data_IF_184711099666
#
_entry.id   IF_184711099666
#
_cell.length_a   1.000
_cell.length_b   1.000
_cell.length_c   1.000
_cell.angle_alpha   90.00
_cell.angle_beta   90.00
_cell.angle_gamma   90.00
#
_symmetry.space_group_name_H-M   'P 1'
#
loop_
_entity.id
_entity.type
_entity.pdbx_description
1 polymer ?
#
# COMPACT_ATOMS: atom_id res chain seq x y z
N UNK A 1 -20.54 -11.72 -12.35
CA UNK A 1 -19.51 -11.79 -12.76
C UNK A 1 -18.42 -12.34 -11.69
N UNK A 2 -17.58 -13.42 -11.25
CA UNK A 2 -17.15 -13.82 -10.63
C UNK A 2 -15.99 -13.13 -10.20
N UNK A 3 -15.36 -12.44 -9.03
CA UNK A 3 -14.77 -11.56 -8.68
C UNK A 3 -13.05 -12.27 -9.15
N UNK A 4 -12.05 -11.83 -9.79
CA UNK A 4 -11.11 -12.31 -10.09
C UNK A 4 -9.98 -11.29 -10.08
N UNK A 5 -8.69 -11.26 -9.39
CA UNK A 5 -7.49 -10.72 -9.70
C UNK A 5 -7.04 -10.99 -10.66
N UNK A 6 -6.55 -10.13 -11.91
CA UNK A 6 -5.62 -10.74 -12.66
C UNK A 6 -4.56 -10.89 -12.50
N UNK A 7 -3.70 -11.96 -13.30
CA UNK A 7 -1.95 -12.28 -13.22
C UNK A 7 -1.66 -11.74 -14.15
N UNK A 8 -0.18 -10.93 -14.56
CA UNK A 8 0.25 -10.48 -15.26
C UNK A 8 1.57 -10.62 -15.05
N UNK A 9 2.39 -11.66 -16.34
CA UNK A 9 3.98 -11.71 -16.28
C UNK A 9 4.53 -10.17 -16.89
N UNK A 10 5.26 -9.68 -15.90
CA UNK A 10 6.35 -8.28 -16.14
C UNK A 10 7.80 -8.53 -16.75
N UNK A 11 7.88 -9.59 -16.64
CA UNK A 11 9.18 -10.50 -17.26
C UNK A 11 9.86 -9.45 -18.55
N UNK A 12 9.02 -8.51 -19.84
CA UNK A 12 8.98 -8.19 -21.04
C UNK A 12 9.75 -6.47 -20.45
N UNK A 13 8.97 -6.42 -19.27
CA UNK A 13 9.69 -5.00 -18.27
C UNK A 13 10.97 -5.24 -17.71
N UNK A 14 11.19 -6.31 -17.08
CA UNK A 14 12.17 -6.30 -16.32
C UNK A 14 13.32 -6.59 -16.55
N UNK A 15 13.64 -8.23 -17.59
CA UNK A 15 14.47 -8.77 -18.34
C UNK A 15 14.59 -7.80 -19.82
N UNK A 16 13.85 -7.28 -20.61
CA UNK A 16 13.81 -6.63 -21.85
C UNK A 16 13.02 -7.44 -22.43
N UNK A 17 11.84 -7.05 -23.02
CA UNK A 17 10.71 -7.95 -23.75
C UNK A 17 11.26 -7.09 -25.50
N UNK A 18 10.52 -7.82 -26.97
CA UNK A 18 9.77 -6.83 -27.72
C UNK A 18 8.76 -5.72 -27.06
N UNK A 19 8.47 -4.82 -28.44
CA UNK A 19 7.72 -3.81 -28.10
C UNK A 19 6.40 -4.64 -27.94
N UNK A 20 6.20 -5.43 -28.95
CA UNK A 20 4.62 -5.91 -29.18
C UNK A 20 4.31 -6.86 -27.39
N UNK A 21 5.32 -7.64 -27.12
CA UNK A 21 5.56 -7.56 -25.65
C UNK A 21 5.43 -7.15 -24.40
N UNK A 22 5.77 -5.84 -24.75
CA UNK A 22 5.75 -4.53 -23.53
C UNK A 22 4.16 -3.81 -23.55
N UNK A 23 3.86 -3.90 -24.80
CA UNK A 23 2.67 -3.58 -25.04
C UNK A 23 0.99 -4.28 -24.71
N UNK A 24 1.34 -5.57 -25.00
CA UNK A 24 0.74 -6.67 -24.31
C UNK A 24 0.30 -6.19 -22.66
N UNK A 25 1.72 -6.67 -22.17
CA UNK A 25 1.32 -6.27 -20.48
C UNK A 25 1.55 -5.13 -19.99
N UNK A 26 1.43 -3.69 -21.14
CA UNK A 26 0.95 -2.51 -20.97
C UNK A 26 -1.11 -2.42 -20.90
N UNK A 27 -1.28 -3.17 -21.66
CA UNK A 27 -2.99 -3.24 -22.00
C UNK A 27 -3.45 -4.07 -20.83
N UNK A 28 -3.02 -5.58 -20.58
CA UNK A 28 -3.30 -5.95 -19.81
C UNK A 28 -3.58 -5.61 -18.68
N UNK A 29 -2.20 -4.33 -17.94
CA UNK A 29 -2.53 -3.87 -16.52
C UNK A 29 -3.70 -2.46 -16.82
N UNK A 30 -3.84 -2.31 -18.00
CA UNK A 30 -4.60 -0.92 -18.10
C UNK A 30 -5.95 -1.50 -17.79
N UNK A 31 -6.63 -2.58 -18.19
CA UNK A 31 -7.80 -3.41 -18.21
C UNK A 31 -7.78 -3.57 -16.71
N UNK A 32 -7.01 -4.64 -16.20
CA UNK A 32 -6.63 -4.59 -14.76
C UNK A 32 -7.30 -3.56 -13.74
N UNK A 33 -6.26 -2.37 -13.95
CA UNK A 33 -6.43 -1.07 -13.38
C UNK A 33 -7.75 -0.72 -13.57
N UNK A 34 -8.29 -0.78 -14.56
CA UNK A 34 -10.14 0.03 -14.94
C UNK A 34 -11.54 -1.00 -14.11
N UNK A 35 -10.83 -2.03 -14.14
CA UNK A 35 -11.84 -3.41 -13.63
C UNK A 35 -11.83 -3.72 -11.71
N UNK A 36 -10.75 -3.72 -11.88
CA UNK A 36 -10.42 -4.02 -10.00
C UNK A 36 -9.61 -3.32 -9.43
N UNK A 37 -8.27 -2.57 -10.07
CA UNK A 37 -7.45 -1.84 -9.29
C UNK A 37 -6.57 -2.94 -8.14
N UNK A 38 -6.79 -3.99 -8.33
CA UNK A 38 -6.01 -4.89 -7.97
C UNK A 38 -5.17 -5.76 -9.49
N UNK A 39 -3.76 -6.05 -9.07
CA UNK A 39 -3.03 -7.32 -9.81
C UNK A 39 -2.22 -7.95 -8.88
N UNK A 40 -1.76 -9.01 -9.81
CA UNK A 40 -0.86 -9.69 -9.41
C UNK A 40 0.30 -9.83 -10.49
N UNK A 41 1.26 -9.55 -9.93
CA UNK A 41 2.58 -9.88 -10.93
C UNK A 41 3.31 -10.90 -10.93
N UNK A 42 4.13 -11.46 -11.54
CA UNK A 42 5.03 -12.72 -12.03
C UNK A 42 5.70 -12.02 -12.63
N UNK A 43 7.21 -12.31 -12.76
CA UNK A 43 8.33 -12.24 -13.77
C UNK A 43 9.22 -11.02 -12.91
N UNK A 44 8.91 -10.22 -11.60
CA UNK A 44 9.26 -9.51 -10.99
C UNK A 44 10.68 -9.13 -11.05
N UNK A 45 11.22 -10.12 -10.45
CA UNK A 45 12.69 -10.41 -10.68
C UNK A 45 13.21 -10.53 -9.02
N UNK A 46 12.64 -10.21 -8.24
CA UNK A 46 13.09 -10.20 -6.71
C UNK A 46 13.87 -11.84 -6.87
N UNK A 47 15.31 -11.59 -5.97
CA UNK A 47 15.49 -13.07 -5.79
C UNK A 47 14.81 -13.49 -4.62
N UNK A 48 14.47 -14.66 -4.20
CA UNK A 48 13.73 -15.62 -3.29
C UNK A 48 14.78 -15.00 -1.94
N UNK A 49 15.75 -15.11 -1.82
CA UNK A 49 16.81 -15.14 -1.04
C UNK A 49 16.42 -13.73 -0.07
N UNK A 50 15.93 -12.61 -0.77
CA UNK A 50 15.71 -11.26 -0.31
C UNK A 50 14.01 -11.35 0.04
N UNK A 51 13.78 -12.12 -0.30
CA UNK A 51 11.72 -12.48 0.67
C UNK A 51 11.94 -12.70 1.31
N UNK A 52 13.15 -13.91 1.58
CA UNK A 52 13.42 -15.40 2.80
C UNK A 52 13.72 -14.45 3.84
N UNK A 53 15.01 -12.99 3.56
CA UNK A 53 15.38 -12.66 4.53
C UNK A 53 14.19 -11.33 5.02
N UNK A 54 13.49 -10.75 4.36
CA UNK A 54 12.58 -9.97 4.58
C UNK A 54 11.68 -10.98 6.05
N UNK A 55 10.91 -12.16 5.57
CA UNK A 55 10.50 -12.97 6.14
C UNK A 55 11.48 -13.01 7.65
N UNK A 56 12.20 -13.80 7.35
CA UNK A 56 13.00 -13.77 8.52
C UNK A 56 12.85 -12.54 9.79
N UNK A 57 13.43 -11.48 9.00
CA UNK A 57 14.12 -10.17 9.92
C UNK A 57 12.45 -9.46 10.65
N UNK A 58 11.48 -10.01 10.09
CA UNK A 58 9.76 -9.96 10.36
C UNK A 58 9.87 -10.93 11.66
N UNK A 59 9.80 -12.08 11.15
CA UNK A 59 9.57 -12.89 12.69
C UNK A 59 10.61 -12.80 13.78
N UNK A 60 11.85 -12.23 13.55
CA UNK A 60 12.73 -12.36 14.61
C UNK A 60 12.51 -11.18 15.56
N UNK A 61 11.99 -9.66 14.72
CA UNK A 61 11.19 -8.75 15.57
C UNK A 61 9.99 -8.73 16.30
N UNK A 62 9.30 -9.19 15.48
CA UNK A 62 7.66 -9.87 15.91
C UNK A 62 7.54 -10.44 16.81
N UNK A 63 8.88 -11.32 17.07
CA UNK A 63 8.66 -12.24 18.20
C UNK A 63 9.34 -11.72 19.49
N UNK A 64 10.09 -10.13 19.59
CA UNK A 64 10.34 -9.73 20.74
C UNK A 64 9.27 -9.46 21.40
N UNK A 65 9.73 -9.65 22.90
CA UNK A 65 8.94 -8.92 24.20
C UNK A 65 8.35 -7.34 23.53
N UNK A 66 7.06 -7.04 24.02
CA UNK A 66 6.42 -5.64 23.85
C UNK A 66 6.83 -4.35 24.30
N UNK A 67 7.79 -4.48 25.42
CA UNK A 67 8.61 -3.35 25.95
C UNK A 67 9.68 -3.40 25.10
N UNK A 68 10.36 -4.28 24.56
CA UNK A 68 11.42 -4.22 23.36
C UNK A 68 11.05 -3.69 22.36
N UNK A 69 9.96 -4.08 21.76
CA UNK A 69 9.66 -2.93 20.68
C UNK A 69 8.81 -1.97 20.45
N UNK A 70 8.62 -1.41 22.09
CA UNK A 70 8.55 -0.07 21.96
C UNK A 70 8.74 0.80 21.86
N UNK A 71 10.79 0.41 22.50
CA UNK A 71 11.62 1.63 22.41
C UNK A 71 11.66 1.78 21.19
N UNK A 72 11.34 1.18 20.19
CA UNK A 72 11.83 1.71 18.62
C UNK A 72 9.95 2.41 18.15
N UNK A 73 9.04 2.88 18.69
CA UNK A 73 8.60 4.33 18.68
C UNK A 73 8.84 5.53 18.31
N UNK A 74 8.33 6.54 17.02
CA UNK A 74 8.26 7.44 16.90
C UNK A 74 7.28 8.14 17.71
N UNK A 75 7.79 9.50 17.27
CA UNK A 75 6.73 10.42 17.49
C UNK A 75 5.40 10.20 16.41
N UNK A 76 3.95 10.18 16.54
CA UNK A 76 3.03 10.38 15.99
C UNK A 76 3.46 10.92 14.23
N UNK A 77 4.01 12.03 13.88
CA UNK A 77 4.32 12.67 12.67
C UNK A 77 4.62 11.80 12.24
N UNK A 78 6.07 11.37 12.30
CA UNK A 78 6.76 10.24 11.96
C UNK A 78 6.42 9.39 11.13
N UNK A 79 6.30 8.86 10.18
CA UNK A 79 5.95 7.50 9.68
C UNK A 79 7.12 6.50 9.34
N UNK A 80 7.82 6.18 10.78
CA UNK A 80 9.07 5.02 11.02
C UNK A 80 8.90 4.54 12.37
N UNK A 81 9.50 3.53 12.56
CA UNK A 81 9.75 2.42 13.21
C UNK A 81 8.57 1.98 13.82
N UNK A 82 8.32 1.72 15.23
CA UNK A 82 6.80 0.59 15.85
C UNK A 82 5.93 1.10 15.82
N UNK A 83 4.98 0.89 15.48
CA UNK A 83 2.85 0.92 16.00
C UNK A 83 2.72 0.17 16.66
N UNK A 84 2.62 0.01 18.00
CA UNK A 84 1.65 -1.43 18.51
C UNK A 84 0.16 -1.28 18.17
N UNK A 85 -0.11 -2.58 18.20
CA UNK A 85 -1.81 -2.76 18.17
C UNK A 85 -2.60 -1.81 19.12
N UNK A 86 -4.04 -1.45 17.77
CA UNK A 86 -4.58 -0.61 18.73
C UNK A 86 -4.25 1.62 18.37
N UNK A 87 -3.36 1.35 17.86
CA UNK A 87 -2.52 3.15 17.66
C UNK A 87 -2.99 3.27 16.92
N UNK A 88 -3.78 2.94 15.12
CA UNK A 88 -3.91 3.77 14.23
C UNK A 88 -5.28 3.20 13.83
N UNK A 89 -5.90 3.72 13.20
CA UNK A 89 -7.40 3.72 12.18
C UNK A 89 -7.89 4.02 11.01
N UNK A 90 -7.77 3.15 10.41
CA UNK A 90 -7.56 3.34 8.61
C UNK A 90 -8.93 3.77 8.17
N UNK A 91 -10.02 3.62 8.74
CA UNK A 91 -11.20 4.27 8.27
C UNK A 91 -11.39 5.62 7.95
N UNK A 92 -11.13 6.21 9.26
CA UNK A 92 -10.80 7.78 9.43
C UNK A 92 -10.23 8.39 8.56
N UNK A 93 -9.37 7.88 7.47
CA UNK A 93 -8.47 8.06 6.14
C UNK A 93 -9.15 8.51 5.18
N UNK A 94 -10.71 7.76 5.47
CA UNK A 94 -11.61 7.67 4.61
C UNK A 94 -13.03 8.75 5.00
N UNK A 95 -12.87 9.29 5.95
CA UNK A 95 -13.85 10.55 6.35
C UNK A 95 -14.89 9.60 7.25
N UNK A 96 -14.95 8.41 7.26
CA UNK A 96 -15.80 7.53 8.18
C UNK A 96 -15.79 6.96 9.15
N UNK A 97 -16.46 6.80 10.69
CA UNK A 97 -16.10 6.39 11.65
C UNK A 97 -16.09 4.95 11.24
N UNK A 98 -15.40 3.88 12.25
CA UNK A 98 -15.23 2.77 12.42
C UNK A 98 -16.38 2.08 12.78
N UNK A 99 -16.61 0.85 12.00
CA UNK A 99 -17.67 0.01 12.07
C UNK A 99 -17.73 -1.05 12.75
N UNK A 100 -16.50 -1.09 13.38
CA UNK A 100 -16.24 -2.14 14.79
C UNK A 100 -15.64 -1.37 16.08
N UNK A 101 -15.84 -2.12 17.43
CA UNK A 101 -15.11 -1.67 18.79
C UNK A 101 -13.88 -1.59 18.36
N UNK A 102 -13.21 -2.81 17.59
CA UNK A 102 -11.92 -3.27 17.70
C UNK A 102 -11.56 -2.37 16.31
N UNK A 103 -10.41 -1.76 17.52
CA UNK A 103 -9.51 -0.57 16.32
C UNK A 103 -8.41 -1.80 15.77
N UNK A 104 -7.89 -1.80 14.40
CA UNK A 104 -6.88 -2.36 13.74
C UNK A 104 -6.06 -3.04 14.77
N UNK A 105 -6.08 -4.55 15.04
CA UNK A 105 -5.62 -4.96 16.09
C UNK A 105 -3.84 -5.59 15.43
N UNK A 106 -3.19 -5.39 14.59
CA UNK A 106 -2.64 -5.58 13.58
C UNK A 106 -1.05 -4.99 14.39
N UNK A 107 0.07 -5.31 14.54
CA UNK A 107 1.04 -4.13 14.96
C UNK A 107 1.77 -4.28 13.29
N UNK A 108 2.90 -3.20 13.85
CA UNK A 108 3.48 -3.25 12.34
C UNK A 108 5.01 -2.39 12.75
N UNK A 109 5.87 -2.53 11.89
CA UNK A 109 7.41 -1.73 11.94
C UNK A 109 7.32 -1.02 10.40
N UNK A 110 7.64 0.09 10.58
CA UNK A 110 7.83 1.31 9.46
C UNK A 110 9.02 1.49 8.86
N UNK A 111 9.58 1.73 7.66
CA UNK A 111 11.18 2.32 7.47
C UNK A 111 10.66 3.25 5.91
N UNK A 112 11.42 3.97 5.33
CA UNK A 112 11.29 4.58 4.00
C UNK A 112 12.45 5.56 3.61
N UNK A 113 12.07 5.72 2.83
CA UNK A 113 13.25 6.80 2.15
C UNK A 113 13.43 8.16 2.65
N UNK A 114 14.83 8.19 3.16
CA UNK A 114 15.00 9.14 4.33
C UNK A 114 15.83 10.71 3.31
N UNK A 115 16.28 11.34 3.77
CA UNK A 115 16.86 12.55 2.59
C UNK A 115 18.58 12.43 2.69
N UNK A 116 19.23 11.00 3.07
CA UNK A 116 20.17 10.93 2.70
C UNK A 116 19.77 9.82 1.50
N UNK A 117 19.14 9.23 0.76
CA UNK A 117 19.02 8.82 -0.43
C UNK A 117 18.92 9.31 -1.43
N UNK A 118 18.36 10.59 -1.47
CA UNK A 118 18.36 11.68 -2.19
C UNK A 118 19.30 12.64 -1.90
N UNK A 119 20.50 12.77 -2.30
CA UNK A 119 21.35 13.93 -1.85
C UNK A 119 21.60 15.07 -3.05
N UNK A 120 20.66 14.60 -4.54
CA UNK A 120 20.61 15.48 -5.31
C UNK A 120 19.30 16.39 -4.97
N UNK A 121 18.75 16.41 -3.94
CA UNK A 121 17.31 17.35 -3.77
C UNK A 121 17.81 17.82 -1.50
N UNK A 122 18.45 19.38 -1.64
CA UNK A 122 18.49 19.89 -0.64
C UNK A 122 17.49 19.67 -0.04
N UNK A 123 17.34 19.97 1.39
CA UNK A 123 16.32 20.49 2.41
C UNK A 123 14.95 19.96 2.20
N UNK A 124 14.78 18.42 1.88
CA UNK A 124 13.78 17.63 2.03
C UNK A 124 13.06 17.87 3.28
N UNK A 125 11.76 18.07 3.33
CA UNK A 125 10.77 18.25 4.75
C UNK A 125 10.89 17.27 5.57
N UNK A 126 11.11 17.48 7.07
CA UNK A 126 11.31 16.49 7.91
C UNK A 126 9.94 16.93 8.61
N UNK A 127 8.79 16.25 8.86
CA UNK A 127 9.59 14.79 9.47
C UNK A 127 9.07 13.75 8.38
N UNK A 128 8.69 13.79 6.50
CA UNK A 128 8.35 13.30 5.77
C UNK A 128 9.66 12.22 5.30
N UNK A 129 10.82 13.23 5.26
CA UNK A 129 12.15 11.63 5.05
C UNK A 129 12.63 11.85 6.41
N UNK A 130 12.71 11.85 6.96
CA UNK A 130 13.06 11.34 8.51
C UNK A 130 14.24 10.10 8.24
N UNK A 131 15.14 9.73 9.09
CA UNK A 131 16.10 8.93 9.09
C UNK A 131 15.10 7.54 9.67
N UNK A 132 15.07 6.24 9.23
CA UNK A 132 14.52 5.39 9.74
C UNK A 132 15.44 5.24 11.38
N UNK A 133 14.76 4.13 11.85
CA UNK A 133 14.93 3.90 13.36
C UNK A 133 15.21 2.51 12.84
N UNK A 134 16.02 2.03 13.68
CA UNK A 134 16.49 0.54 13.48
C UNK A 134 16.64 -0.28 14.75
N UNK A 135 16.01 -1.31 14.71
CA UNK A 135 16.03 -2.32 15.74
C UNK A 135 17.51 -3.20 15.90
N UNK A 136 17.96 -3.12 17.46
CA UNK A 136 19.16 -4.23 17.90
C UNK A 136 18.49 -5.84 17.47
N UNK A 137 18.30 -5.96 16.23
CA UNK A 137 18.21 -7.51 16.00
C UNK A 137 19.25 -7.22 14.37
N UNK A 138 19.89 -8.51 15.08
CA UNK A 138 21.17 -9.65 13.78
C UNK A 138 20.45 -8.97 12.39
N UNK A 139 21.48 -8.63 11.89
CA UNK A 139 20.95 -8.44 10.12
C UNK A 139 19.76 -8.23 9.70
N UNK A 140 18.66 -7.41 10.35
CA UNK A 140 17.09 -6.59 10.61
C UNK A 140 17.71 -5.51 9.11
N UNK A 141 18.63 -4.69 9.65
CA UNK A 141 18.63 -3.26 8.69
C UNK A 141 19.27 -4.12 7.18
N UNK A 142 19.95 -5.03 7.24
CA UNK A 142 20.67 -5.78 6.10
C UNK A 142 19.28 -6.03 5.34
N UNK A 143 18.29 -6.84 6.13
CA UNK A 143 17.56 -7.72 5.18
C UNK A 143 16.58 -7.14 5.06
N UNK A 144 16.03 -6.12 5.52
CA UNK A 144 14.64 -5.16 5.01
C UNK A 144 15.31 -4.25 4.20
N UNK A 145 16.69 -3.75 4.58
CA UNK A 145 16.63 -2.83 3.48
C UNK A 145 16.80 -3.19 1.75
N UNK A 146 17.44 -4.45 2.22
CA UNK A 146 17.68 -5.23 0.40
C UNK A 146 16.34 -5.43 0.05
N UNK A 147 15.26 -5.87 0.79
CA UNK A 147 14.02 -6.13 0.48
C UNK A 147 13.54 -4.75 -0.53
N UNK A 148 13.39 -3.43 0.68
CA UNK A 148 12.82 -2.32 0.44
C UNK A 148 13.41 -2.19 -1.16
N UNK A 149 14.75 -1.97 -1.19
CA UNK A 149 15.42 -1.49 -2.52
C UNK A 149 14.79 -2.55 -4.05
N UNK A 150 14.65 -3.24 -3.71
CA UNK A 150 14.11 -4.99 -4.84
C UNK A 150 12.31 -4.05 -4.76
N UNK A 151 11.80 -3.87 -3.68
CA UNK A 151 10.34 -3.19 -4.34
C UNK A 151 10.70 -1.87 -4.81
N UNK A 152 11.05 -1.00 -3.93
CA UNK A 152 11.39 0.20 -5.12
C UNK A 152 12.09 0.03 -6.63
N UNK A 153 12.76 -1.02 -6.89
CA UNK A 153 12.68 -1.21 -8.11
C UNK A 153 11.39 -1.40 -9.31
N UNK A 154 10.58 -2.52 -8.15
CA UNK A 154 9.43 -3.29 -9.05
C UNK A 154 8.89 -2.09 -8.49
N UNK A 155 8.23 -1.20 -8.23
CA UNK A 155 7.54 0.63 -8.14
C UNK A 155 7.84 0.87 -9.25
N UNK A 156 9.17 1.50 -9.49
CA UNK A 156 9.74 1.99 -11.12
C UNK A 156 9.42 1.30 -12.10
N UNK A 157 9.41 -0.22 -12.19
CA UNK A 157 9.12 -0.93 -13.10
C UNK A 157 7.62 -0.40 -13.48
N UNK A 158 6.74 -0.92 -12.38
CA UNK A 158 5.18 -0.28 -12.58
C UNK A 158 4.72 1.02 -12.93
N UNK A 159 5.39 2.12 -13.03
CA UNK A 159 5.18 2.88 -12.69
C UNK A 159 5.80 3.63 -14.99
N UNK A 160 6.40 2.37 -15.10
CA UNK A 160 7.04 2.60 -16.27
C UNK A 160 6.06 2.15 -17.43
N UNK A 161 5.41 0.82 -16.81
CA UNK A 161 3.98 -0.29 -17.75
C UNK A 161 3.05 1.40 -17.33
N UNK A 162 2.75 1.81 -16.44
CA UNK A 162 1.61 2.89 -16.25
C UNK A 162 1.83 4.04 -17.32
N UNK A 163 3.11 4.48 -17.78
CA UNK A 163 3.17 5.41 -18.45
C UNK A 163 3.11 5.25 -20.05
N UNK A 164 3.20 3.72 -20.30
CA UNK A 164 2.97 3.08 -21.51
C UNK A 164 1.51 2.54 -21.42
N UNK A 165 0.47 2.32 -20.94
CA UNK A 165 -0.61 1.84 -20.54
C UNK A 165 -1.55 3.13 -20.87
N UNK A 166 -0.80 4.12 -20.31
CA UNK A 166 -1.46 5.42 -20.47
C UNK A 166 -1.56 6.53 -21.73
N UNK A 167 -0.52 5.75 -22.42
CA UNK A 167 0.11 6.94 -23.66
C UNK A 167 1.19 8.19 -23.29
N UNK A 168 2.07 7.79 -21.93
CA UNK A 168 2.15 9.27 -21.37
C UNK A 168 3.84 8.85 -21.73
N UNK A 169 4.41 9.95 -22.01
CA UNK A 169 5.63 10.02 -21.98
C UNK A 169 6.78 9.19 -20.90
N UNK A 170 7.84 8.40 -22.04
CA UNK A 170 8.32 7.30 -20.68
C UNK A 170 8.89 7.88 -19.08
N UNK A 171 9.04 9.50 -19.25
CA UNK A 171 9.59 9.65 -18.00
C UNK A 171 8.67 10.40 -17.02
N UNK A 172 7.57 10.54 -17.49
CA UNK A 172 6.45 11.17 -17.07
C UNK A 172 6.44 10.99 -15.40
N UNK A 173 6.35 9.62 -15.24
CA UNK A 173 6.51 9.39 -13.25
C UNK A 173 8.24 9.24 -13.19
N UNK A 174 8.68 9.10 -13.60
CA UNK A 174 10.31 9.14 -13.56
C UNK A 174 10.56 10.55 -13.09
N UNK A 175 10.09 11.71 -13.48
CA UNK A 175 10.31 12.78 -12.93
C UNK A 175 9.30 13.43 -11.87
N UNK A 176 8.68 12.83 -11.43
CA UNK A 176 7.61 12.80 -10.08
C UNK A 176 7.92 11.77 -8.81
N UNK A 177 9.27 11.12 -9.46
CA UNK A 177 9.44 10.11 -8.58
C UNK A 177 11.13 10.08 -8.04
N UNK A 178 11.79 11.14 -8.35
CA UNK A 178 13.06 11.44 -7.95
C UNK A 178 13.39 11.18 -6.82
N UNK A 179 12.59 11.58 -5.82
CA UNK A 179 13.02 11.70 -4.54
C UNK A 179 11.50 11.19 -3.93
N UNK A 180 10.93 10.39 -3.84
CA UNK A 180 9.59 9.91 -3.79
C UNK A 180 9.32 9.52 -2.39
N UNK A 181 8.31 9.59 -1.76
CA UNK A 181 7.97 9.86 -0.25
C UNK A 181 7.59 7.78 -0.04
N UNK A 182 8.77 7.27 -0.17
CA UNK A 182 8.45 5.54 -0.11
C UNK A 182 8.66 5.40 1.06
N UNK A 183 7.88 4.70 1.34
CA UNK A 183 7.31 3.78 2.60
C UNK A 183 7.10 2.39 2.90
N UNK A 184 8.01 1.79 3.37
CA UNK A 184 7.63 -0.09 3.83
C UNK A 184 6.87 0.07 5.26
N UNK A 185 5.30 -1.03 4.56
CA UNK A 185 5.37 -1.04 6.30
C UNK A 185 5.04 -2.95 6.32
N UNK A 186 5.60 -3.27 7.22
CA UNK A 186 5.99 -4.30 7.54
C UNK A 186 4.47 -4.47 8.73
N UNK A 187 3.68 -5.88 8.64
CA UNK A 187 2.29 -6.06 9.07
C UNK A 187 2.31 -7.22 9.93
N UNK A 188 2.27 -7.33 11.27
CA UNK A 188 2.06 -8.72 11.55
C UNK A 188 0.74 -8.76 12.30
N UNK A 189 0.02 -9.42 12.29
CA UNK A 189 -1.49 -9.94 12.53
C UNK A 189 -1.55 -11.24 13.40
N UNK A 190 -1.25 -10.99 14.71
CA UNK A 190 -1.38 -12.03 15.46
C UNK A 190 -1.89 -11.53 16.87
N UNK A 191 -2.66 -12.57 17.51
CA UNK A 191 -2.85 -12.31 19.28
C UNK A 191 -1.95 -12.04 19.69
N UNK A 192 -1.59 -11.28 20.72
CA UNK A 192 -0.40 -11.24 21.45
C UNK A 192 -0.56 -12.13 22.29
N UNK A 193 0.32 -13.11 22.87
CA UNK A 193 0.37 -13.84 23.81
C UNK A 193 -0.95 -13.68 25.52
N UNK A 194 -1.52 -14.15 25.50
CA UNK A 194 -2.97 -13.79 27.03
C UNK A 194 -4.05 -13.00 26.73
N UNK A 195 -3.84 -12.65 25.03
CA UNK A 195 -5.11 -11.88 24.89
C UNK A 195 -6.39 -12.31 25.01
N UNK A 196 -7.29 -12.32 26.18
CA UNK A 196 -8.66 -12.72 26.30
C UNK A 196 -9.10 -12.00 24.94
N UNK A 197 -9.57 -11.97 24.04
CA UNK A 197 -10.18 -11.75 23.17
C UNK A 197 -11.44 -12.72 22.33
N UNK A 198 -12.91 -12.06 22.74
CA UNK A 198 -13.72 -12.72 22.32
C UNK A 198 -14.00 -12.78 20.44
N UNK A 199 -13.11 -13.46 20.11
CA UNK A 199 -13.42 -13.46 18.75
C UNK A 199 -14.83 -14.30 18.21
N UNK A 200 -15.56 -13.02 18.08
CA UNK A 200 -16.75 -12.87 17.55
C UNK A 200 -15.96 -12.73 15.81
N UNK A 201 -17.54 -12.92 14.89
CA UNK A 201 -17.10 -12.91 13.21
C UNK A 201 -16.73 -11.63 12.63
N UNK A 202 -16.74 -10.17 14.14
CA UNK A 202 -16.91 -8.85 13.44
C UNK A 202 -14.82 -9.00 13.81
N UNK A 203 -14.27 -9.21 14.11
CA UNK A 203 -12.83 -8.70 14.29
C UNK A 203 -12.30 -8.38 12.81
N UNK A 204 -12.05 -7.67 12.66
CA UNK A 204 -11.14 -6.93 11.57
C UNK A 204 -9.69 -6.36 12.12
N UNK A 205 -8.52 -6.95 11.69
CA UNK A 205 -7.11 -7.13 11.61
C UNK A 205 -7.01 -5.43 11.04
N UNK A 206 -7.35 -5.17 10.35
CA UNK A 206 -7.11 -3.35 8.93
C UNK A 206 -8.34 -3.59 8.77
N UNK A 207 -8.64 -1.79 9.17
CA UNK A 207 -10.38 -1.80 8.71
C UNK A 207 -10.25 -1.21 6.95
N UNK A 208 -11.20 -1.07 6.96
CA UNK A 208 -11.61 -0.90 5.37
C UNK A 208 -11.05 1.06 4.63
N UNK A 209 -9.93 0.78 3.89
CA UNK A 209 -8.92 1.89 3.44
C UNK A 209 -8.92 1.67 1.79
N UNK A 210 -8.31 2.88 1.71
CA UNK A 210 -7.74 3.09 0.02
C UNK A 210 -6.24 3.45 0.65
N UNK A 211 -5.26 3.44 -0.44
CA UNK A 211 -3.62 3.44 -0.01
C UNK A 211 -3.41 5.20 -1.03
N UNK A 212 -2.59 6.10 -0.58
CA UNK A 212 -2.58 6.98 -0.66
C UNK A 212 -1.99 7.52 -1.80
N UNK A 213 -1.04 6.73 -2.47
CA UNK A 213 0.10 7.11 -3.23
C UNK A 213 -0.38 6.81 -4.49
N UNK A 214 0.99 6.51 -5.76
CA UNK A 214 0.79 6.17 -7.02
C UNK A 214 0.51 4.22 -7.08
N UNK A 215 1.04 3.80 -6.43
CA UNK A 215 1.22 2.00 -6.12
C UNK A 215 1.83 2.11 -5.07
N UNK A 216 0.89 0.80 -4.40
CA UNK A 216 1.63 -0.40 -3.24
C UNK A 216 1.76 -1.96 -3.81
N UNK A 217 3.28 -2.06 -3.53
CA UNK A 217 3.98 -3.34 -3.87
C UNK A 217 3.55 -4.14 -2.65
N UNK A 218 2.99 -4.97 -2.92
CA UNK A 218 2.29 -5.74 -1.40
C UNK A 218 2.79 -7.14 -1.87
N UNK A 219 4.11 -7.90 -0.62
CA UNK A 219 4.11 -9.05 0.11
C UNK A 219 3.79 -9.71 0.82
N UNK A 220 2.83 -10.74 0.59
CA UNK A 220 2.58 -11.08 1.51
C UNK A 220 3.11 -12.92 1.93
N UNK A 221 2.86 -12.93 3.30
CA UNK A 221 2.55 -14.69 3.34
C UNK A 221 0.94 -15.51 2.73
N UNK A 222 1.04 -16.71 2.64
CA UNK A 222 -0.29 -17.62 2.13
C UNK A 222 -1.49 -17.83 2.63
N UNK A 223 -1.50 -16.88 3.95
CA UNK A 223 -2.45 -16.91 4.73
C UNK A 223 -3.11 -15.77 4.26
N UNK A 224 -4.72 -16.40 4.60
CA UNK A 224 -6.06 -15.68 3.95
C UNK A 224 -6.28 -14.69 4.98
N UNK A 225 -6.96 -13.68 4.41
CA UNK A 225 -7.49 -12.34 5.13
C UNK A 225 -7.52 -11.05 4.48
N UNK A 226 -6.71 -10.96 3.47
CA UNK A 226 -6.74 -9.72 2.59
C UNK A 226 -8.25 -9.93 1.65
N UNK A 227 -8.65 -8.30 1.57
CA UNK A 227 -10.15 -8.77 0.85
C UNK A 227 -10.26 -7.11 0.38
N UNK A 228 -10.94 -7.60 -0.86
CA UNK A 228 -10.67 -6.46 -2.01
C UNK A 228 -12.64 -6.07 -2.39
N UNK A 229 -13.05 -5.04 -1.96
CA UNK A 229 -14.32 -4.68 -2.78
C UNK A 229 -14.34 -4.94 -3.99
N UNK A 230 -14.99 -5.85 -4.41
CA UNK A 230 -15.76 -5.71 -5.56
C UNK A 230 -16.34 -4.97 -5.98
N UNK A 231 -17.06 -4.60 -7.72
CA UNK A 231 -18.11 -4.14 -8.20
C UNK A 231 -19.47 -4.04 -7.65
N UNK A 232 -19.45 -4.90 -7.29
CA UNK A 232 -21.39 -5.72 -6.81
C UNK A 232 -20.97 -5.49 -5.27
N UNK A 233 -20.33 -4.78 -4.36
CA UNK A 233 -20.26 -4.25 -3.39
C UNK A 233 -20.07 -5.21 -2.11
N UNK A 234 -19.54 -6.44 -2.93
CA UNK A 234 -19.13 -8.05 -2.02
C UNK A 234 -17.65 -7.57 -1.56
N UNK A 235 -17.24 -8.46 -0.57
CA UNK A 235 -16.01 -8.18 0.39
C UNK A 235 -15.46 -9.88 -0.85
N UNK A 236 -14.23 -9.49 -1.26
CA UNK A 236 -13.64 -10.82 -1.98
C UNK A 236 -12.48 -11.58 -1.28
N UNK A 237 -12.11 -12.54 -1.33
CA UNK A 237 -10.93 -13.00 -0.32
C UNK A 237 -9.63 -12.86 -1.59
N UNK A 238 -8.78 -11.97 -1.50
CA UNK A 238 -7.55 -12.51 -2.12
C UNK A 238 -6.28 -12.96 -1.83
N UNK A 239 -5.83 -14.01 -2.04
CA UNK A 239 -4.56 -14.52 -1.50
C UNK A 239 -3.69 -14.57 -3.12
N UNK A 240 -2.47 -13.77 -2.80
CA UNK A 240 -1.03 -14.08 -3.92
C UNK A 240 -1.11 -15.46 -4.19
N UNK A 241 -0.77 -15.85 -5.68
CA UNK A 241 -0.22 -17.38 -5.90
C UNK A 241 0.96 -17.37 -5.17
N UNK A 242 1.84 -18.15 -5.38
CA UNK A 242 2.72 -18.98 -5.27
C UNK A 242 4.12 -18.00 -6.01
N UNK A 243 5.18 -16.71 -5.34
CA UNK A 243 6.07 -16.38 -6.40
C UNK A 243 5.61 -15.16 -6.89
N UNK A 244 4.05 -14.71 -6.15
CA UNK A 244 3.37 -13.30 -6.97
C UNK A 244 3.49 -12.49 -5.84
N UNK A 245 3.63 -10.99 -5.98
CA UNK A 245 3.38 -9.49 -5.83
C UNK A 245 1.83 -9.46 -5.94
N UNK A 246 1.29 -8.52 -5.07
CA UNK A 246 -0.09 -8.39 -5.15
C UNK A 246 0.36 -6.78 -5.46
N UNK A 247 -0.07 -6.07 -6.62
CA UNK A 247 -0.29 -4.45 -6.78
C UNK A 247 -1.64 -4.18 -6.44
N UNK A 248 -1.30 -2.94 -6.19
CA UNK A 248 -3.01 -1.99 -6.16
C UNK A 248 -2.65 -0.58 -6.41
N UNK A 249 -3.63 0.09 -6.68
CA UNK A 249 -3.57 1.50 -7.37
C UNK A 249 -3.75 2.27 -6.14
N UNK A 250 -3.20 3.08 -5.53
CA UNK A 250 -3.35 4.28 -4.96
C UNK A 250 -4.18 6.01 -5.09
N UNK A 251 -4.41 6.61 -4.39
CA UNK A 251 -5.60 7.18 -4.50
C UNK A 251 -4.56 8.88 -5.58
N UNK A 252 -3.59 8.64 -5.39
CA UNK A 252 -2.59 9.83 -6.57
C UNK A 252 -3.53 9.44 -8.20
N UNK A 253 -3.21 7.76 -8.41
CA UNK A 253 -3.15 7.50 -9.64
C UNK A 253 -4.60 7.59 -10.11
N UNK A 254 -5.66 7.02 -9.01
CA UNK A 254 -6.98 6.96 -9.18
C UNK A 254 -7.16 8.62 -9.65
N UNK A 255 -6.75 9.71 -9.15
CA UNK A 255 -7.37 11.22 -9.47
C UNK A 255 -6.33 11.48 -10.38
N UNK A 256 -5.16 11.35 -10.71
CA UNK A 256 -4.26 11.49 -11.92
C UNK A 256 -5.12 10.99 -13.50
N UNK A 257 -6.11 10.25 -13.45
CA UNK A 257 -6.97 9.33 -14.01
C UNK A 257 -8.31 9.67 -14.01
N UNK A 258 -8.78 10.38 -13.34
CA UNK A 258 -10.06 11.23 -13.14
C UNK A 258 -11.09 10.06 -12.64
N UNK A 259 -10.41 8.96 -11.77
CA UNK A 259 -11.51 7.73 -11.57
C UNK A 259 -11.64 6.28 -12.43
N UNK A 260 -10.49 6.80 -13.47
CA UNK A 260 -10.29 5.42 -15.06
C UNK A 260 -10.35 4.41 -14.36
N UNK A 261 -8.93 4.94 -13.43
CA UNK A 261 -8.63 3.84 -12.79
C UNK A 261 -8.47 3.98 -11.29
N UNK A 262 -9.09 2.36 -10.25
CA UNK A 262 -9.85 2.31 -9.31
C UNK A 262 -8.06 2.27 -8.35
N UNK A 263 -8.70 3.16 -7.15
CA UNK A 263 -8.03 2.96 -5.87
C UNK A 263 -9.25 2.16 -5.36
N UNK A 264 -9.07 0.99 -5.03
CA UNK A 264 -9.81 -0.06 -4.72
C UNK A 264 -9.86 -0.32 -3.24
N UNK A 265 -10.92 0.31 -2.71
CA UNK A 265 -10.99 -0.10 -1.41
C UNK A 265 -10.41 -1.68 -0.60
N UNK A 266 -10.12 -2.02 0.34
CA UNK A 266 -9.50 -3.55 0.92
C UNK A 266 -9.47 -3.05 2.06
N UNK A 267 -9.42 -4.33 2.58
CA UNK A 267 -9.18 -4.55 4.44
C UNK A 267 -8.27 -5.99 4.59
N UNK A 268 -8.31 -5.90 6.06
CA UNK A 268 -7.71 -7.38 6.27
C UNK A 268 -8.18 -7.92 7.42
N UNK A 269 -8.97 -9.40 7.35
CA UNK A 269 -9.96 -9.77 7.95
C UNK A 269 -8.99 -11.53 8.49
N UNK A 270 -8.11 -11.65 9.48
CA UNK A 270 -7.14 -13.10 9.45
C UNK A 270 -7.77 -13.87 9.48
N UNK A 271 -8.10 -15.05 9.17
CA UNK A 271 -9.12 -16.43 9.47
C UNK A 271 -8.93 -16.74 11.16
N UNK A 272 -10.00 -16.79 11.61
CA UNK A 272 -10.68 -17.43 13.28
C UNK A 272 -10.29 -19.01 12.47
N UNK A 273 -9.08 -19.84 13.65
CA UNK A 273 -9.13 -21.36 13.42
C UNK A 273 -8.98 -21.82 14.90
N UNK A 274 -9.62 -22.69 15.41
CA UNK A 274 -10.03 -23.01 16.89
C UNK A 274 -10.06 -22.27 17.85
N UNK A 275 -10.58 -20.89 17.51
CA UNK A 275 -10.83 -19.64 18.72
C UNK A 275 -9.74 -19.13 18.77
N UNK A 276 -8.20 -18.67 17.75
CA UNK A 276 -7.42 -17.81 17.61
C UNK A 276 -7.29 -17.13 16.22
N UNK A 277 -6.54 -16.86 16.28
CA UNK A 277 -6.19 -15.99 14.41
C UNK A 277 -5.15 -16.82 13.90
N UNK A 278 -4.55 -17.22 12.90
CA UNK A 278 -3.60 -17.61 12.17
C UNK A 278 -3.09 -16.43 11.92
N UNK A 279 -1.76 -16.75 12.41
CA UNK A 279 -1.20 -15.73 12.19
C UNK A 279 -0.66 -15.03 10.53
N UNK A 280 -0.85 -14.09 10.60
CA UNK A 280 -0.04 -13.08 9.34
C UNK A 280 0.45 -12.39 9.26
N UNK A 281 1.19 -12.16 7.95
CA UNK A 281 2.57 -11.44 7.59
C UNK A 281 2.22 -10.55 6.97
N UNK A 282 2.68 -9.29 6.63
CA UNK A 282 2.52 -8.51 5.26
C UNK A 282 3.65 -7.53 5.23
N UNK A 283 4.08 -7.41 3.93
CA UNK A 283 5.12 -6.05 3.91
C UNK A 283 4.78 -5.23 2.58
N UNK A 284 3.91 -3.92 2.91
CA UNK A 284 3.24 -3.18 2.02
C UNK A 284 4.61 -2.11 1.45
N UNK A 285 4.89 -1.83 0.44
CA UNK A 285 6.03 -0.84 -0.30
C UNK A 285 5.33 0.35 -0.86
N UNK A 286 4.79 1.48 -0.05
CA UNK A 286 4.22 2.60 -0.37
C UNK A 286 4.83 3.17 -1.56
N UNK A 287 4.26 3.90 -2.98
CA UNK A 287 5.41 4.07 -3.84
C UNK A 287 4.41 5.61 -4.25
N UNK A 288 5.06 6.86 -3.23
CA UNK A 288 3.54 7.47 -2.93
C UNK A 288 4.23 8.81 -3.88
N UNK A 289 5.33 8.85 -4.65
CA UNK A 289 5.54 10.34 -5.28
C UNK A 289 6.26 11.23 -4.53
N UNK A 290 6.89 12.43 -5.65
CA UNK A 290 7.37 13.31 -4.71
C UNK A 290 6.59 14.29 -4.01
N UNK A 291 6.82 14.95 -2.89
CA UNK A 291 6.19 15.58 -1.82
C UNK A 291 5.32 16.40 -2.59
N UNK A 292 6.16 17.44 -3.69
CA UNK A 292 5.78 18.06 -4.24
C UNK A 292 5.44 18.43 -5.41
N UNK A 293 5.34 17.03 -5.90
CA UNK A 293 4.52 16.83 -7.49
C UNK A 293 3.28 17.04 -7.45
N UNK A 294 2.75 17.69 -8.33
CA UNK A 294 1.48 18.27 -8.16
C UNK A 294 0.65 16.90 -9.42
N UNK A 295 -0.40 16.92 -8.35
CA UNK A 295 -1.64 15.84 -8.84
C UNK A 295 -2.40 16.54 -9.61
N UNK A 296 -2.25 16.45 -11.10
CA UNK A 296 -3.54 16.85 -11.95
C UNK A 296 -3.82 15.73 -12.68
N UNK A 297 -5.07 16.00 -12.70
CA UNK A 297 -5.87 14.99 -13.89
C UNK A 297 -5.60 14.79 -15.18
N UNK A 298 -5.04 13.79 -16.00
CA UNK A 298 -4.51 14.23 -17.37
C UNK A 298 -5.22 14.49 -18.07
N UNK A 299 -5.32 15.11 -19.07
CA UNK A 299 -5.99 15.64 -20.19
C UNK A 299 -6.72 14.42 -20.69
N UNK A 300 -5.96 13.90 -21.15
CA UNK A 300 -7.03 12.68 -21.92
C UNK A 300 -7.93 11.90 -21.22
N UNK A 301 -7.94 11.81 -19.60
CA UNK A 301 -8.82 11.80 -19.01
C UNK A 301 -10.13 12.41 -18.56
N UNK A 302 -10.28 13.61 -19.76
CA UNK A 302 -10.93 14.73 -19.08
C UNK A 302 -11.80 14.61 -20.86
N UNK A 303 -12.92 14.70 -20.95
CA UNK A 303 -13.79 14.98 -22.18
C UNK A 303 -15.22 16.01 -21.43
N UNK A 304 -16.00 16.12 -22.79
CA UNK A 304 -17.27 16.67 -22.21
C UNK A 304 -18.31 16.42 -21.63
N UNK A 305 -18.31 14.85 -20.95
CA UNK A 305 -18.92 13.68 -20.77
C UNK A 305 -18.16 13.31 -19.48
N UNK A 306 -17.42 13.76 -19.01
CA UNK A 306 -16.59 13.08 -18.03
C UNK A 306 -15.36 14.75 -17.62
N UNK A 307 -15.90 15.49 -17.01
CA UNK A 307 -15.16 16.99 -16.74
C UNK A 307 -14.08 16.48 -15.51
N UNK A 308 -13.37 16.97 -14.98
CA UNK A 308 -12.02 16.75 -14.02
C UNK A 308 -13.05 16.56 -12.97
N UNK A 309 -12.97 15.72 -12.00
CA UNK A 309 -13.44 16.07 -10.86
C UNK A 309 -12.66 16.31 -9.61
N UNK A 310 -11.61 16.03 -9.89
CA UNK A 310 -10.17 16.60 -8.57
C UNK A 310 -9.39 18.20 -9.07
N UNK A 311 -9.87 18.75 -8.20
CA UNK A 311 -8.69 20.17 -8.30
C UNK A 311 -7.23 19.52 -8.10
N UNK A 312 -6.43 20.71 -8.18
CA UNK A 312 -4.85 20.46 -8.33
C UNK A 312 -4.36 20.35 -6.69
N UNK A 313 -3.67 19.52 -6.76
CA UNK A 313 -2.93 19.34 -4.98
C UNK A 313 -1.32 18.43 -5.46
N UNK A 314 -0.89 18.56 -3.97
CA UNK A 314 1.01 18.08 -3.96
C UNK A 314 0.04 16.94 -3.47
N UNK A 315 1.24 16.20 -4.16
CA UNK A 315 1.33 14.88 -2.84
C UNK A 315 1.67 14.80 -1.72
N UNK A 316 2.31 15.74 -1.27
CA UNK A 316 2.47 15.89 0.33
C UNK A 316 1.22 16.37 1.02
N UNK A 317 0.07 17.64 0.21
CA UNK A 317 -0.82 18.09 0.96
C UNK A 317 -1.50 16.55 0.94
N UNK A 318 -2.17 15.81 -0.18
CA UNK A 318 -2.96 14.33 -0.13
C UNK A 318 -2.44 13.35 1.19
N UNK A 319 -1.24 13.21 0.93
CA UNK A 319 -0.87 12.12 2.12
C UNK A 319 -0.96 12.53 3.65
N UNK A 320 -0.78 14.29 4.30
CA UNK A 320 -1.33 14.59 4.62
C UNK A 320 -2.29 14.79 5.25
N UNK A 321 -3.17 15.15 4.70
CA UNK A 321 -4.82 15.13 4.91
C UNK A 321 -5.44 13.20 5.20
N UNK A 322 -4.82 12.16 4.57
CA UNK A 322 -4.87 11.38 5.03
C UNK A 322 -4.00 10.41 6.48
N UNK A 323 -3.50 10.52 6.29
CA UNK A 323 -2.45 10.63 7.76
C UNK A 323 -2.72 11.43 8.98
N UNK A 324 -3.42 12.03 8.67
CA UNK A 324 -4.59 12.85 9.79
C UNK A 324 -5.25 12.49 10.29
N UNK A 325 -6.22 11.64 9.26
CA UNK A 325 -7.28 10.77 9.58
C UNK A 325 -6.92 9.28 10.63
N UNK A 326 -5.95 8.73 10.21
CA UNK A 326 -5.35 7.58 10.07
C UNK A 326 -4.99 7.48 11.64
N UNK A 327 -3.46 8.83 11.61
CA UNK A 327 -2.98 8.35 13.36
C UNK A 327 -3.19 9.28 13.95
N UNK A 328 -3.65 10.70 13.36
CA UNK A 328 -4.34 11.52 14.11
C UNK A 328 -5.45 11.66 14.99
N UNK A 329 -6.58 10.50 14.10
CA UNK A 329 -8.31 10.87 14.19
C UNK A 329 -9.25 12.18 14.43
N UNK A 330 -8.43 12.46 13.18
CA UNK A 330 -9.14 13.85 12.28
C UNK A 330 -9.54 13.31 11.26
N UNK A 331 -11.11 13.02 11.23
CA UNK A 331 -11.84 12.75 10.33
C UNK A 331 -11.40 13.88 8.66
N UNK A 332 -10.99 12.75 7.31
CA UNK A 332 -10.37 13.69 6.19
C UNK A 332 -11.88 14.12 5.81
N UNK A 333 -11.98 15.25 5.74
CA UNK A 333 -13.19 15.89 4.95
C UNK A 333 -13.13 16.40 3.47
N UNK A 334 -12.20 15.62 2.79
CA UNK A 334 -11.80 16.00 1.36
C UNK A 334 -11.81 14.53 0.65
N UNK A 335 -12.20 13.32 0.99
CA UNK A 335 -12.13 11.99 0.83
C UNK A 335 -13.51 11.75 -0.66
N UNK A 336 -13.95 12.76 -1.32
CA UNK A 336 -14.73 12.57 -2.47
C UNK A 336 -15.39 11.35 -2.79
N UNK A 337 -14.79 10.59 -3.96
CA UNK A 337 -16.08 9.66 -3.99
C UNK A 337 -15.71 8.27 -3.28
N UNK A 338 -14.79 8.46 -2.33
CA UNK A 338 -14.20 7.20 -1.63
C UNK A 338 -15.19 6.77 0.06
N UNK A 339 -15.73 7.88 -0.02
CA UNK A 339 -17.11 7.73 1.18
C UNK A 339 -17.50 7.04 0.64
N UNK A 340 -18.16 7.85 -0.27
CA UNK A 340 -19.59 6.82 -0.80
C UNK A 340 -19.67 5.75 -1.36
N UNK A 341 -18.33 5.21 -1.05
CA UNK A 341 -18.09 3.61 -2.16
C UNK A 341 -18.50 2.65 -0.83
N UNK A 342 -17.21 3.41 0.56
CA UNK A 342 -17.17 2.86 1.93
C UNK A 342 -18.73 2.97 2.58
N UNK A 343 -19.41 3.88 2.63
CA UNK A 343 -21.43 3.94 2.98
C UNK A 343 -22.16 2.80 1.86
N UNK A 344 -21.54 2.88 0.95
CA UNK A 344 -22.49 2.17 0.03
C UNK A 344 -22.28 0.55 0.26
N UNK A 345 -20.91 -0.17 0.49
CA UNK A 345 -20.28 -1.30 1.14
C UNK A 345 -20.86 -1.42 2.27
N UNK A 346 -21.50 -0.87 3.30
CA UNK A 346 -22.35 -0.72 4.59
C UNK A 346 -23.85 -1.50 4.49
N UNK A 347 -24.12 -0.51 3.57
CA UNK A 347 -25.65 -0.92 3.46
C UNK A 347 -26.61 0.69 3.76
N UNK A 348 -25.49 1.65 3.34
CA UNK A 348 -26.31 2.91 3.97
C UNK A 348 -26.41 3.72 1.99
#
# INVERSE_FOLDING_TARGET
MTFHVPTVDITPYVQGGTDEARADVAHRIDDACRTVGFIQITGHGIPAAVIDGLATAMDEFFALELDAKKAYRTPPQINRGYSPPKSESLSLSLGVEQASRMNDFFEAFNIGAGQADYPHVPDLPQPDYAANVWPDVDGFDEQVSAYFAEAARVARTMTRIFADALGLPADFFALRTDHSLDVMRMNNYALPPGTDVTLDGDLIGMGEHTDYGIVTILWADRVKGLQVLGADGSWNDVQPAEGALLINLGDVTARLTNDQWMSTLHRVKPPVIEGTIERRRSAAFFHDGNVDALIETLPQCVDAAHPARFDPLTVGEHIAAKLAGSRAGKKNENTGSETARVLASRGY
#
